data_IF_631558437278
#
_entry.id   IF_631558437278
#
_cell.length_a   1.000
_cell.length_b   1.000
_cell.length_c   1.000
_cell.angle_alpha   90.00
_cell.angle_beta   90.00
_cell.angle_gamma   90.00
#
_symmetry.space_group_name_H-M   'P 1'
#
loop_
_entity.id
_entity.type
_entity.pdbx_description
1 polymer ?
#
# COMPACT_ATOMS: atom_id res chain seq x y z
N UNK A 1 12.12 -28.00 34.32
CA UNK A 1 12.04 -26.69 33.28
C UNK A 1 12.53 -25.62 33.91
N UNK A 2 14.23 -25.06 34.21
CA UNK A 2 14.46 -23.76 33.87
C UNK A 2 14.49 -22.63 33.96
N UNK A 3 14.36 -21.57 34.90
CA UNK A 3 13.96 -20.64 34.74
C UNK A 3 15.13 -19.52 33.45
N UNK A 4 15.92 -20.33 33.01
CA UNK A 4 16.90 -19.30 31.81
C UNK A 4 16.07 -19.60 30.66
N UNK A 5 14.90 -20.46 30.37
CA UNK A 5 14.23 -20.73 28.78
C UNK A 5 13.33 -18.90 28.97
N UNK A 6 12.60 -19.00 30.49
CA UNK A 6 11.80 -17.90 30.38
C UNK A 6 12.68 -16.33 30.19
N UNK A 7 13.58 -16.17 30.28
CA UNK A 7 14.68 -14.60 29.78
C UNK A 7 14.76 -14.84 28.88
N UNK A 8 15.69 -15.93 28.14
CA UNK A 8 15.65 -15.82 26.82
C UNK A 8 14.49 -16.03 25.59
N UNK A 9 13.24 -16.18 26.34
CA UNK A 9 12.35 -16.26 25.36
C UNK A 9 11.33 -14.65 25.30
N UNK A 10 11.67 -14.18 26.45
CA UNK A 10 11.17 -12.66 26.47
C UNK A 10 11.96 -11.94 25.54
N UNK A 11 13.91 -11.98 25.93
CA UNK A 11 14.86 -11.18 25.21
C UNK A 11 14.65 -11.77 24.08
N UNK A 12 14.18 -12.69 23.08
CA UNK A 12 14.11 -13.20 21.46
C UNK A 12 12.80 -12.70 21.21
N UNK A 13 11.90 -12.89 22.18
CA UNK A 13 10.56 -12.27 21.86
C UNK A 13 10.24 -10.70 21.68
N UNK A 14 10.65 -9.91 22.21
CA UNK A 14 11.16 -8.27 22.26
C UNK A 14 11.90 -7.85 21.24
N UNK A 15 13.27 -8.96 20.53
CA UNK A 15 13.92 -8.49 19.49
C UNK A 15 12.88 -8.66 17.74
N UNK A 16 12.80 -9.77 18.18
CA UNK A 16 11.96 -10.44 17.45
C UNK A 16 10.42 -9.48 17.10
N UNK A 17 9.73 -8.92 18.04
CA UNK A 17 8.56 -7.56 18.35
C UNK A 17 9.05 -6.72 17.40
N UNK A 18 10.54 -6.25 18.11
CA UNK A 18 11.08 -4.91 17.61
C UNK A 18 11.36 -5.11 16.12
N UNK A 19 11.87 -6.00 15.37
CA UNK A 19 12.49 -6.16 14.46
C UNK A 19 11.36 -6.20 13.28
N UNK A 20 10.27 -7.55 13.98
CA UNK A 20 9.11 -7.68 13.12
C UNK A 20 8.17 -6.06 13.06
N UNK A 21 8.64 -5.31 14.18
CA UNK A 21 7.10 -3.97 13.84
C UNK A 21 8.17 -2.97 13.23
N UNK A 22 9.76 -3.01 13.31
CA UNK A 22 9.98 -1.62 12.45
C UNK A 22 10.60 -2.09 10.86
N UNK A 23 10.48 -3.82 10.99
CA UNK A 23 10.39 -4.12 9.13
C UNK A 23 9.09 -4.42 8.43
N UNK A 24 8.44 -4.52 9.70
CA UNK A 24 6.77 -4.73 8.84
C UNK A 24 6.25 -2.97 8.62
N UNK A 25 6.32 -2.00 9.27
CA UNK A 25 6.32 -0.36 9.79
C UNK A 25 6.87 -0.35 8.40
N UNK A 26 8.14 -0.25 7.97
CA UNK A 26 8.90 0.04 6.17
C UNK A 26 7.93 -0.74 5.33
N UNK A 27 7.80 -1.50 5.36
CA UNK A 27 7.32 -2.73 3.97
C UNK A 27 5.70 -1.79 3.87
N UNK A 28 5.02 -2.10 4.86
CA UNK A 28 3.97 -1.64 5.23
C UNK A 28 3.49 0.12 5.02
N UNK A 29 4.62 0.77 5.20
CA UNK A 29 4.74 2.42 4.34
C UNK A 29 4.94 2.30 3.10
N UNK A 30 5.67 1.25 2.37
CA UNK A 30 5.94 0.87 0.90
C UNK A 30 4.86 0.77 0.31
N UNK A 31 4.19 -0.25 0.78
CA UNK A 31 2.30 -0.80 0.33
C UNK A 31 2.52 -0.12 0.06
N UNK A 32 1.44 0.90 1.49
CA UNK A 32 0.54 2.21 1.42
C UNK A 32 0.96 2.93 0.50
N UNK A 33 1.88 3.53 0.55
CA UNK A 33 2.98 4.41 -0.61
C UNK A 33 2.31 4.39 -2.28
N UNK A 34 2.83 3.13 -2.61
CA UNK A 34 2.43 2.50 -3.91
C UNK A 34 1.44 2.26 -4.05
N UNK A 35 0.51 1.83 -3.37
CA UNK A 35 -1.08 1.80 -3.50
C UNK A 35 -1.76 2.76 -3.53
N UNK A 36 -1.36 3.88 -2.86
CA UNK A 36 -2.22 5.31 -3.24
C UNK A 36 -1.42 6.16 -4.35
N UNK A 37 -0.21 5.77 -4.74
CA UNK A 37 0.44 6.35 -6.01
C UNK A 37 -0.33 5.66 -7.23
N UNK A 38 -0.54 4.53 -7.04
CA UNK A 38 -0.96 3.43 -8.62
C UNK A 38 -2.41 3.84 -8.17
N UNK A 39 -3.55 4.27 -7.36
CA UNK A 39 -4.52 4.00 -7.20
C UNK A 39 -4.70 5.93 -7.71
N UNK A 40 -3.88 6.91 -7.49
CA UNK A 40 -4.68 8.14 -7.87
C UNK A 40 -4.28 8.21 -9.66
N UNK A 41 -2.99 7.44 -9.75
CA UNK A 41 -2.35 7.28 -11.52
C UNK A 41 -3.57 6.75 -11.97
N UNK A 42 -4.20 5.41 -11.94
CA UNK A 42 -5.19 5.24 -12.47
C UNK A 42 -6.91 6.03 -12.86
N UNK A 43 -7.03 6.57 -11.53
CA UNK A 43 -8.33 7.53 -11.57
C UNK A 43 -8.13 8.86 -12.24
N UNK A 44 -6.76 9.22 -12.39
CA UNK A 44 -6.57 10.86 -13.12
C UNK A 44 -6.53 9.91 -14.64
N UNK A 45 -5.95 8.72 -14.85
CA UNK A 45 -6.28 8.38 -15.91
C UNK A 45 -7.06 8.30 -16.91
N UNK A 46 -8.04 7.47 -16.18
CA UNK A 46 -9.64 7.40 -16.20
C UNK A 46 -10.41 8.32 -16.80
N UNK A 47 -10.59 9.46 -15.64
CA UNK A 47 -11.64 9.99 -15.72
C UNK A 47 -11.01 11.47 -17.00
N UNK A 48 -9.08 11.49 -17.42
CA UNK A 48 -9.25 12.07 -18.35
C UNK A 48 -9.55 11.54 -19.88
N UNK A 49 -9.79 10.04 -19.43
CA UNK A 49 -10.25 8.84 -21.13
C UNK A 49 -11.36 9.67 -20.95
N UNK A 50 -12.28 9.04 -19.82
CA UNK A 50 -13.83 9.21 -20.07
C UNK A 50 -13.81 10.83 -20.58
N UNK A 51 -13.69 11.68 -19.92
CA UNK A 51 -13.81 13.19 -20.36
C UNK A 51 -13.44 13.31 -22.00
N UNK A 52 -12.34 12.54 -22.27
CA UNK A 52 -11.72 12.59 -23.62
C UNK A 52 -13.00 12.15 -24.30
N UNK A 53 -13.33 10.86 -24.30
CA UNK A 53 -14.29 10.01 -25.30
C UNK A 53 -15.16 10.74 -25.39
N UNK A 54 -15.55 11.22 -23.70
CA UNK A 54 -17.62 12.07 -23.74
C UNK A 54 -17.23 13.03 -25.00
N UNK A 55 -16.32 13.76 -25.21
CA UNK A 55 -15.98 15.09 -25.77
C UNK A 55 -16.15 14.41 -27.15
N UNK A 56 -15.32 13.58 -27.63
CA UNK A 56 -14.84 13.05 -28.95
C UNK A 56 -16.42 12.63 -28.96
N UNK A 57 -17.43 11.34 -28.56
CA UNK A 57 -18.97 11.09 -28.65
C UNK A 57 -19.51 12.38 -28.85
N UNK A 58 -19.66 13.31 -28.15
CA UNK A 58 -20.51 14.50 -28.05
C UNK A 58 -20.25 14.77 -29.57
N UNK A 59 -18.85 15.06 -30.30
CA UNK A 59 -18.21 16.01 -31.70
C UNK A 59 -18.68 14.82 -32.92
N UNK A 60 -18.97 13.75 -32.37
CA UNK A 60 -19.22 12.32 -33.26
C UNK A 60 -20.77 12.45 -33.82
N UNK A 61 -21.30 12.93 -32.26
CA UNK A 61 -23.26 12.82 -32.64
C UNK A 61 -23.78 13.94 -33.31
N UNK A 62 -23.29 14.37 -33.76
CA UNK A 62 -24.30 15.64 -34.83
C UNK A 62 -24.81 14.92 -36.05
N UNK A 63 -26.03 14.03 -36.01
CA UNK A 63 -26.70 13.40 -36.74
C UNK A 63 -27.63 13.27 -36.16
#
# INVERSE_FOLDING_TARGET
MTNEESKFDQLKGNVKETAGNAVGDKALENEGKQDKAAGKVKEVVENVKDKATDAIDKLKGDK
#
